data_IF_815864341051
#
_entry.id   IF_815864341051
#
_cell.length_a   1.000
_cell.length_b   1.000
_cell.length_c   1.000
_cell.angle_alpha   90.00
_cell.angle_beta   90.00
_cell.angle_gamma   90.00
#
_symmetry.space_group_name_H-M   'P 1'
#
loop_
_entity.id
_entity.type
_entity.pdbx_description
1 polymer ?
#
# COMPACT_ATOMS: atom_id res chain seq x y z
N UNK A 1 -2.16 -23.84 -12.07
CA UNK A 1 -1.78 -23.75 -10.61
C UNK A 1 -2.51 -22.46 -10.05
N UNK A 2 -3.78 -22.17 -9.57
CA UNK A 2 -4.31 -20.89 -9.28
C UNK A 2 -3.47 -20.53 -7.69
N UNK A 3 -2.57 -19.19 -7.78
CA UNK A 3 -2.20 -18.66 -6.66
C UNK A 3 -2.67 -17.35 -6.42
N UNK A 4 -2.86 -17.01 -4.98
CA UNK A 4 -2.69 -15.64 -4.54
C UNK A 4 -1.05 -15.61 -4.01
N UNK A 5 -1.11 -14.57 -4.82
CA UNK A 5 0.33 -13.45 -4.39
C UNK A 5 0.48 -12.58 -3.38
N UNK A 6 1.13 -12.41 -2.16
CA UNK A 6 0.94 -11.62 -1.30
C UNK A 6 1.81 -10.78 -0.69
N UNK A 7 1.79 -9.94 -0.68
CA UNK A 7 3.13 -9.25 -0.71
C UNK A 7 3.49 -8.55 1.17
N UNK A 8 4.29 -8.83 1.56
CA UNK A 8 4.56 -8.74 3.28
C UNK A 8 6.12 -8.42 3.48
N UNK A 9 6.41 -7.66 4.94
CA UNK A 9 7.60 -7.05 4.72
C UNK A 9 7.76 -5.84 6.39
N UNK A 10 8.58 -5.53 6.11
CA UNK A 10 8.94 -4.32 7.20
C UNK A 10 8.82 -3.11 6.70
N UNK A 11 8.26 -2.12 7.36
CA UNK A 11 8.28 -0.71 7.01
C UNK A 11 9.60 0.01 7.44
N UNK A 12 10.59 0.72 6.52
CA UNK A 12 12.05 1.31 7.05
C UNK A 12 11.77 2.15 7.81
N UNK A 13 10.47 2.78 8.27
CA UNK A 13 10.48 4.04 8.91
C UNK A 13 9.81 3.73 10.27
N UNK A 14 8.71 3.03 10.34
CA UNK A 14 8.47 2.69 11.87
C UNK A 14 8.85 1.28 12.28
N UNK A 15 9.66 0.19 11.25
CA UNK A 15 10.19 -1.35 11.82
C UNK A 15 8.96 -2.39 11.96
N UNK A 16 7.82 -1.48 11.81
CA UNK A 16 6.26 -2.35 11.68
C UNK A 16 6.49 -3.46 11.01
N UNK A 17 5.78 -4.43 10.73
CA UNK A 17 5.72 -5.61 9.55
C UNK A 17 4.20 -5.03 8.98
N UNK A 18 4.20 -5.06 7.64
CA UNK A 18 3.22 -4.71 6.95
C UNK A 18 2.26 -5.81 5.81
N UNK A 19 1.39 -5.60 5.28
CA UNK A 19 0.87 -6.51 3.90
C UNK A 19 0.58 -5.71 3.20
N UNK A 20 1.13 -5.39 1.95
CA UNK A 20 0.57 -4.73 0.86
C UNK A 20 -0.60 -5.70 0.20
N UNK A 21 -1.64 -4.93 1.00
CA UNK A 21 -3.34 -5.77 -0.32
C UNK A 21 -3.68 -5.24 -1.38
N UNK A 22 -2.92 -3.38 -1.87
CA UNK A 22 -3.21 -3.54 -2.73
C UNK A 22 -2.22 -3.84 -4.14
N UNK A 23 -1.16 -4.86 -3.49
CA UNK A 23 -0.01 -5.13 -4.30
C UNK A 23 -0.29 -6.87 -4.78
N UNK A 24 -1.89 -7.00 -4.01
CA UNK A 24 -2.25 -8.82 -3.83
C UNK A 24 -2.55 -9.40 -5.68
N UNK A 25 -1.89 -10.24 -6.17
CA UNK A 25 -1.99 -10.82 -7.66
C UNK A 25 -2.98 -12.44 -6.89
N UNK A 26 -4.71 -12.18 -7.45
CA UNK A 26 -4.79 -13.40 -7.63
C UNK A 26 -5.36 -13.20 -9.31
N UNK A 27 -5.33 -14.58 -9.66
CA UNK A 27 -5.80 -15.21 -10.78
C UNK A 27 -7.37 -15.75 -10.50
N UNK A 28 -7.76 -15.09 -11.61
CA UNK A 28 -9.33 -15.34 -11.97
C UNK A 28 -10.23 -16.80 -11.98
N UNK A 29 -9.02 -17.75 -11.94
CA UNK A 29 -8.96 -19.15 -11.65
C UNK A 29 -9.34 -19.89 -10.09
N UNK A 30 -9.03 -18.76 -9.39
CA UNK A 30 -8.87 -18.76 -7.95
C UNK A 30 -10.81 -18.80 -7.79
N UNK A 31 -11.01 -17.59 -8.06
CA UNK A 31 -12.71 -17.50 -7.75
C UNK A 31 -13.34 -18.78 -8.46
N UNK A 32 -12.93 -19.02 -9.90
CA UNK A 32 -13.84 -20.39 -10.69
C UNK A 32 -13.65 -21.95 -9.63
N UNK A 33 -12.14 -21.80 -9.16
CA UNK A 33 -12.41 -22.84 -8.13
C UNK A 33 -12.77 -22.92 -7.21
N UNK A 34 -12.69 -21.91 -6.28
CA UNK A 34 -13.68 -21.63 -5.30
C UNK A 34 -15.26 -21.51 -5.39
N UNK A 35 -15.78 -21.42 -6.45
CA UNK A 35 -17.05 -21.29 -7.23
C UNK A 35 -17.23 -22.83 -7.68
N UNK A 36 -16.81 -24.07 -7.89
CA UNK A 36 -16.64 -25.25 -7.90
C UNK A 36 -16.88 -25.27 -9.51
N UNK A 37 -16.98 -24.64 -10.45
CA UNK A 37 -16.62 -24.30 -11.75
C UNK A 37 -15.90 -25.09 -12.79
N UNK A 38 -14.76 -25.16 -11.97
CA UNK A 38 -13.34 -26.24 -12.87
C UNK A 38 -12.67 -27.34 -12.25
N UNK A 39 -13.44 -28.33 -12.77
CA UNK A 39 -12.82 -29.75 -12.46
C UNK A 39 -12.16 -30.34 -11.64
N UNK A 40 -12.65 -30.63 -10.57
CA UNK A 40 -12.20 -31.36 -10.05
C UNK A 40 -10.93 -30.89 -9.11
N UNK A 41 -10.68 -29.85 -9.16
CA UNK A 41 -8.86 -29.30 -8.06
C UNK A 41 -9.45 -29.28 -7.22
N UNK A 42 -8.19 -30.04 -6.34
CA UNK A 42 -8.62 -29.83 -4.38
C UNK A 42 -8.64 -28.01 -4.41
N UNK A 43 -9.41 -27.79 -3.34
CA UNK A 43 -9.40 -26.63 -3.37
C UNK A 43 -8.75 -26.39 -2.08
N UNK A 44 -8.91 -24.85 -2.18
CA UNK A 44 -7.48 -24.15 -1.34
C UNK A 44 -6.92 -23.07 -2.52
N UNK A 45 -6.72 -21.97 -1.69
CA UNK A 45 -5.81 -21.25 -2.64
C UNK A 45 -4.27 -21.23 -2.07
N UNK A 46 -3.50 -21.88 -2.85
CA UNK A 46 -2.00 -21.23 -2.67
C UNK A 46 -1.75 -19.99 -2.32
N UNK A 47 -1.39 -20.04 -1.16
CA UNK A 47 -0.52 -18.26 -1.09
C UNK A 47 0.37 -18.35 -1.34
N UNK A 48 1.34 -17.62 -2.57
CA UNK A 48 2.53 -17.32 -2.12
C UNK A 48 2.86 -15.78 -1.96
N UNK A 49 3.64 -16.17 -0.49
CA UNK A 49 3.94 -14.89 -0.07
C UNK A 49 5.27 -14.37 -0.43
N UNK A 50 5.62 -12.80 -0.89
CA UNK A 50 6.78 -12.28 -1.22
C UNK A 50 7.13 -11.28 -0.50
N UNK A 51 8.57 -11.19 -0.10
CA UNK A 51 9.14 -9.75 0.72
C UNK A 51 8.82 -8.74 -0.05
N UNK A 52 8.54 -7.49 0.76
CA UNK A 52 8.33 -6.37 0.31
C UNK A 52 8.47 -5.32 1.45
N UNK A 53 10.17 -4.92 1.40
CA UNK A 53 10.23 -3.47 1.87
C UNK A 53 9.81 -2.37 1.83
N UNK A 54 8.40 -1.78 2.04
CA UNK A 54 8.54 -0.41 1.37
C UNK A 54 8.32 0.60 2.46
N UNK A 55 7.98 1.38 2.69
CA UNK A 55 7.13 2.43 3.14
C UNK A 55 5.33 1.87 3.57
N UNK A 56 4.94 2.05 4.81
CA UNK A 56 3.19 1.71 4.73
C UNK A 56 2.63 3.09 5.04
N UNK A 57 1.19 3.16 4.30
CA UNK A 57 0.42 4.38 4.38
C UNK A 57 0.41 5.26 4.89
N UNK A 58 0.69 4.95 6.32
CA UNK A 58 0.82 5.83 7.56
C UNK A 58 1.92 7.11 7.08
N UNK A 59 3.22 5.80 7.26
CA UNK A 59 4.42 6.87 6.93
C UNK A 59 4.54 7.75 5.53
N UNK A 60 3.51 6.97 4.88
CA UNK A 60 3.66 7.48 3.55
C UNK A 60 2.65 8.68 3.78
N UNK A 61 1.57 8.63 4.02
CA UNK A 61 0.52 9.64 4.27
C UNK A 61 1.04 11.07 5.27
N UNK A 62 2.28 10.27 6.41
CA UNK A 62 3.03 11.72 6.77
C UNK A 62 4.32 12.38 5.92
N UNK A 63 4.84 12.02 5.23
CA UNK A 63 5.83 12.78 4.15
C UNK A 63 4.45 13.58 2.95
N UNK A 64 3.60 12.88 2.38
CA UNK A 64 2.60 14.20 1.86
C UNK A 64 2.20 15.31 2.28
N UNK A 65 1.78 14.93 3.83
CA UNK A 65 1.58 16.27 4.25
C UNK A 65 2.52 17.32 4.95
N UNK A 66 3.81 16.99 4.77
CA UNK A 66 4.51 17.92 5.22
C UNK A 66 5.08 18.61 3.52
N UNK A 67 4.21 17.65 2.68
CA UNK A 67 4.59 19.16 1.16
C UNK A 67 3.47 19.76 0.98
N UNK A 68 2.80 20.41 1.95
CA UNK A 68 2.15 21.39 1.93
C UNK A 68 2.20 22.51 1.94
N UNK A 69 2.57 22.89 0.71
CA UNK A 69 2.57 23.94 -0.39
C UNK A 69 2.76 25.65 0.97
N UNK A 70 3.94 26.05 1.08
CA UNK A 70 4.19 27.33 1.49
C UNK A 70 3.83 28.56 0.45
N UNK A 71 2.82 28.56 -0.08
CA UNK A 71 2.18 29.70 -0.92
C UNK A 71 1.52 30.72 0.12
N UNK A 72 2.68 31.92 0.44
CA UNK A 72 2.30 33.22 0.73
C UNK A 72 1.88 33.38 2.27
N UNK A 73 2.96 34.07 2.79
CA UNK A 73 2.99 35.53 3.04
C UNK A 73 3.65 36.58 3.95
N UNK A 74 4.71 36.91 3.36
CA UNK A 74 5.18 38.50 3.12
C UNK A 74 4.18 39.53 3.25
N UNK A 75 3.36 39.39 4.07
CA UNK A 75 2.94 40.87 4.57
C UNK A 75 3.64 41.93 5.17
N UNK A 76 4.68 42.58 4.11
CA UNK A 76 5.36 43.98 4.65
C UNK A 76 4.71 44.77 5.40
N UNK A 77 4.52 44.56 6.78
CA UNK A 77 3.50 45.67 7.58
C UNK A 77 4.67 46.73 8.11
N UNK A 78 3.94 47.75 7.27
CA UNK A 78 3.99 49.25 8.24
C UNK A 78 5.51 49.63 7.72
N UNK A 79 6.04 50.67 6.89
CA UNK A 79 6.93 51.88 8.00
C UNK A 79 6.28 52.96 7.16
N UNK A 80 5.39 53.68 7.95
CA UNK A 80 5.27 55.46 8.22
C UNK A 80 5.99 55.72 9.07
N UNK A 81 6.21 57.10 8.91
CA UNK A 81 6.58 58.24 10.00
C UNK A 81 8.53 58.12 9.56
N UNK A 82 9.07 58.70 8.96
CA UNK A 82 9.10 60.81 9.43
C UNK A 82 9.67 61.50 8.50
#
# INVERSE_FOLDING_TARGET
MCRKVVFSGTCPHCSGNFTWDELTQELSCLEAKNNGVFGLCKEGAVVDEKPHDQECDACAAELEADEGYDGEKHRNKKQRTS
#
